data_IF_895199302889
#
_entry.id   IF_895199302889
#
_cell.length_a   1.000
_cell.length_b   1.000
_cell.length_c   1.000
_cell.angle_alpha   90.00
_cell.angle_beta   90.00
_cell.angle_gamma   90.00
#
_symmetry.space_group_name_H-M   'P 1'
#
loop_
_entity.id
_entity.type
_entity.pdbx_description
1 polymer ?
#
# COMPACT_ATOMS: atom_id res chain seq x y z
N UNK A 1 -19.29 12.03 -31.41
CA UNK A 1 -17.75 11.90 -31.83
C UNK A 1 -17.31 12.71 -30.58
N UNK A 2 -16.81 12.06 -29.80
CA UNK A 2 -16.28 12.69 -28.54
C UNK A 2 -14.93 11.87 -28.16
N UNK A 3 -13.73 12.15 -28.78
CA UNK A 3 -12.44 11.58 -28.04
C UNK A 3 -11.52 12.66 -28.16
N UNK A 4 -10.61 12.92 -26.89
CA UNK A 4 -9.31 13.87 -27.19
C UNK A 4 -9.91 14.82 -26.01
N UNK A 5 -10.21 14.27 -24.72
CA UNK A 5 -9.54 15.32 -23.35
C UNK A 5 -8.28 14.60 -22.85
N UNK A 6 -7.22 15.08 -22.56
CA UNK A 6 -6.54 14.35 -22.19
C UNK A 6 -6.23 13.83 -20.64
N UNK A 7 -6.83 13.12 -19.94
CA UNK A 7 -7.01 12.20 -19.11
C UNK A 7 -6.18 13.48 -17.67
N UNK A 8 -6.56 14.82 -17.11
CA UNK A 8 -5.83 15.07 -16.34
C UNK A 8 -5.41 14.72 -14.83
N UNK A 9 -4.49 14.95 -14.48
CA UNK A 9 -3.98 14.25 -12.81
C UNK A 9 -5.50 14.83 -12.14
N UNK A 10 -5.39 13.48 -11.57
CA UNK A 10 -6.81 13.04 -10.78
C UNK A 10 -7.44 14.24 -9.73
N UNK A 11 -8.00 14.76 -9.99
CA UNK A 11 -8.60 15.81 -9.23
C UNK A 11 -9.77 15.12 -8.29
N UNK A 12 -8.77 14.66 -6.97
CA UNK A 12 -9.92 14.12 -5.86
C UNK A 12 -10.37 15.57 -4.72
N UNK A 13 -11.78 15.50 -4.67
CA UNK A 13 -12.55 17.01 -4.70
C UNK A 13 -12.59 16.23 -3.27
N UNK A 14 -12.39 17.01 -2.20
CA UNK A 14 -12.87 17.08 -0.35
C UNK A 14 -13.97 15.63 -0.44
N UNK A 15 -15.27 16.10 -1.26
CA UNK A 15 -16.58 15.30 -0.81
C UNK A 15 -15.94 14.03 -1.77
N UNK A 16 -15.44 13.65 -2.76
CA UNK A 16 -15.15 12.41 -2.86
C UNK A 16 -14.15 11.76 -1.94
N UNK A 17 -13.30 12.54 -1.35
CA UNK A 17 -12.00 11.42 -0.24
C UNK A 17 -12.95 11.08 0.71
N UNK A 18 -14.25 12.10 1.31
CA UNK A 18 -14.96 12.32 2.64
C UNK A 18 -15.91 10.60 1.82
N UNK A 19 -16.54 10.90 1.11
CA UNK A 19 -17.09 9.48 0.61
C UNK A 19 -16.69 7.95 0.43
N UNK A 20 -15.34 8.39 -0.35
CA UNK A 20 -14.94 6.89 -0.94
C UNK A 20 -13.53 6.59 0.15
N UNK A 21 -12.93 7.43 0.91
CA UNK A 21 -12.04 7.22 0.95
C UNK A 21 -11.36 7.23 2.79
N UNK A 22 -12.42 7.89 3.13
CA UNK A 22 -12.43 8.09 5.05
C UNK A 22 -13.49 7.52 5.60
N UNK A 23 -13.41 6.66 5.98
CA UNK A 23 -15.08 5.93 6.99
C UNK A 23 -15.33 6.57 7.83
N UNK A 24 -16.38 6.49 8.41
CA UNK A 24 -16.66 6.79 9.56
C UNK A 24 -16.03 6.54 10.70
N UNK A 25 -15.45 6.92 11.48
CA UNK A 25 -14.39 6.08 12.76
C UNK A 25 -15.40 5.69 13.70
N UNK A 26 -15.34 4.49 13.72
CA UNK A 26 -15.66 3.84 15.23
C UNK A 26 -14.83 3.32 16.20
N UNK A 27 -15.06 2.62 17.18
CA UNK A 27 -14.01 2.15 18.15
C UNK A 27 -12.88 1.01 17.44
N UNK A 28 -13.63 0.27 16.62
CA UNK A 28 -12.57 -0.83 15.27
C UNK A 28 -12.56 -0.14 14.17
N UNK A 29 -12.00 1.38 13.89
CA UNK A 29 -12.25 1.74 13.00
C UNK A 29 -11.37 2.83 12.60
N UNK A 30 -10.33 3.02 12.19
CA UNK A 30 -9.54 5.05 12.49
C UNK A 30 -8.78 5.04 11.78
N UNK A 31 -9.17 6.54 11.14
CA UNK A 31 -8.12 7.17 9.98
C UNK A 31 -7.38 7.37 10.52
N UNK A 32 -6.22 8.07 10.03
CA UNK A 32 -4.62 8.47 10.00
C UNK A 32 -4.80 9.82 8.68
N UNK A 33 -3.87 11.32 9.00
CA UNK A 33 -3.26 11.76 8.34
C UNK A 33 -2.35 11.92 8.78
N UNK A 34 -1.16 11.70 7.77
CA UNK A 34 0.40 11.86 8.18
C UNK A 34 0.88 13.28 6.95
N UNK A 35 1.31 13.90 7.46
CA UNK A 35 2.15 14.77 6.70
C UNK A 35 3.33 15.08 6.96
N UNK A 36 4.39 15.39 5.73
CA UNK A 36 5.47 16.00 5.83
C UNK A 36 5.21 17.74 5.21
N UNK A 37 6.03 18.60 6.00
CA UNK A 37 6.25 20.18 5.29
C UNK A 37 7.75 20.05 5.41
N UNK A 38 8.33 20.78 4.21
CA UNK A 38 9.64 21.40 3.67
C UNK A 38 9.84 23.20 3.64
N UNK A 39 10.16 23.23 4.75
CA UNK A 39 10.19 24.71 4.67
C UNK A 39 8.74 25.68 4.76
N UNK A 40 7.74 25.14 4.83
CA UNK A 40 6.50 25.65 5.24
C UNK A 40 5.67 24.68 4.19
N UNK A 41 6.21 24.53 3.37
CA UNK A 41 5.78 23.79 2.11
C UNK A 41 5.07 22.17 2.13
N UNK A 42 3.43 21.81 1.70
CA UNK A 42 3.59 20.36 1.86
C UNK A 42 4.16 19.86 0.67
N UNK A 43 4.82 18.79 1.12
CA UNK A 43 5.83 18.22 -0.01
C UNK A 43 5.01 16.49 0.08
N UNK A 44 4.66 16.27 1.15
CA UNK A 44 3.99 14.61 1.43
C UNK A 44 2.67 14.54 2.15
N UNK A 45 1.69 13.77 1.81
CA UNK A 45 0.72 13.50 2.55
C UNK A 45 0.60 11.85 2.13
N UNK A 46 -0.19 11.46 3.29
CA UNK A 46 -0.89 10.21 3.18
C UNK A 46 -2.18 9.89 4.00
N UNK A 47 -3.00 9.12 3.66
CA UNK A 47 -4.21 9.03 4.31
C UNK A 47 -4.12 7.40 4.98
N UNK A 48 -4.43 7.06 6.17
CA UNK A 48 -4.35 5.70 6.16
C UNK A 48 -6.00 4.90 6.69
N UNK A 49 -6.61 3.90 6.50
CA UNK A 49 -7.28 3.53 7.78
C UNK A 49 -6.53 2.17 8.21
N UNK A 50 -7.22 1.75 9.43
CA UNK A 50 -6.94 0.68 10.52
C UNK A 50 -8.45 0.23 10.49
N UNK A 51 -8.48 -1.37 10.29
CA UNK A 51 -9.37 -2.29 10.88
C UNK A 51 -9.13 -3.39 10.96
N UNK A 52 -10.41 -4.40 11.82
CA UNK A 52 -10.37 -5.80 11.79
C UNK A 52 -10.33 -6.59 10.97
N UNK A 53 -9.75 -7.55 10.92
CA UNK A 53 -10.20 -8.62 9.65
C UNK A 53 -9.61 -10.12 10.34
N UNK A 54 -10.80 -11.01 10.77
CA UNK A 54 -10.00 -12.46 11.11
C UNK A 54 -9.47 -12.02 12.64
N UNK A 55 -9.07 -11.30 13.30
CA UNK A 55 -8.74 -11.21 14.35
C UNK A 55 -7.31 -10.21 14.00
N UNK A 56 -7.13 -10.18 13.05
CA UNK A 56 -5.75 -9.23 12.88
C UNK A 56 -5.98 -8.05 12.46
N UNK A 57 -5.05 -6.93 12.94
CA UNK A 57 -5.12 -5.26 12.77
C UNK A 57 -4.71 -5.21 11.22
N UNK A 58 -5.40 -4.64 10.49
CA UNK A 58 -4.72 -4.17 9.23
C UNK A 58 -4.69 -2.87 8.88
N UNK A 59 -3.65 -2.18 8.43
CA UNK A 59 -3.37 -1.07 8.25
C UNK A 59 -3.22 -0.96 7.11
N UNK A 60 -4.03 0.43 6.27
CA UNK A 60 -4.28 0.58 4.75
C UNK A 60 -3.85 1.88 4.51
N UNK A 61 -2.88 1.93 3.16
CA UNK A 61 -2.77 3.32 2.68
C UNK A 61 -4.03 2.74 1.43
N UNK A 62 -4.54 4.42 2.10
CA UNK A 62 -5.51 4.89 1.00
C UNK A 62 -5.49 5.70 -0.15
N UNK A 63 -4.68 6.42 0.38
CA UNK A 63 -4.17 7.88 -0.49
C UNK A 63 -2.41 8.01 -0.27
N UNK A 64 -1.44 7.81 -0.96
CA UNK A 64 0.15 8.53 -0.81
C UNK A 64 0.21 9.79 -1.86
N UNK A 65 0.77 11.01 -1.49
CA UNK A 65 0.66 12.26 -2.35
C UNK A 65 1.96 12.53 -2.13
N UNK A 66 3.30 12.23 -3.16
CA UNK A 66 4.23 12.84 -3.05
C UNK A 66 4.11 14.01 -4.11
N UNK A 67 4.55 15.12 -3.98
CA UNK A 67 4.76 16.28 -4.62
C UNK A 67 5.66 15.96 -5.40
N UNK A 68 5.90 16.29 -7.12
CA UNK A 68 7.07 15.90 -7.84
C UNK A 68 8.25 16.47 -7.83
N UNK A 69 8.10 18.22 -7.52
CA UNK A 69 9.55 18.59 -6.37
C UNK A 69 10.23 17.56 -5.37
N UNK A 70 9.56 17.00 -4.77
CA UNK A 70 9.90 16.32 -3.76
C UNK A 70 9.89 14.62 -3.83
N UNK A 71 10.17 14.17 -5.23
CA UNK A 71 9.72 12.78 -5.69
C UNK A 71 11.56 12.29 -5.46
N UNK A 72 11.69 11.13 -4.97
CA UNK A 72 13.02 10.29 -5.56
C UNK A 72 13.84 10.43 -4.21
N UNK A 73 13.30 11.44 -3.43
CA UNK A 73 14.84 11.84 -2.03
C UNK A 73 14.21 10.91 -0.99
N UNK A 74 12.81 10.15 -0.80
CA UNK A 74 12.17 8.95 -0.13
C UNK A 74 11.61 9.68 1.42
N UNK A 75 11.09 10.81 1.04
CA UNK A 75 9.72 11.03 1.94
C UNK A 75 8.65 10.33 2.00
N UNK A 76 8.61 9.59 0.60
CA UNK A 76 6.82 8.52 0.99
C UNK A 76 7.53 7.44 1.68
N UNK A 77 8.70 6.76 2.10
CA UNK A 77 9.37 5.84 2.37
C UNK A 77 9.74 6.45 4.07
N UNK A 78 9.95 7.32 4.41
CA UNK A 78 9.56 8.40 5.34
C UNK A 78 8.42 8.50 6.62
N UNK A 79 7.66 8.53 5.50
CA UNK A 79 6.17 8.74 5.91
C UNK A 79 5.32 7.55 6.30
N UNK A 80 4.96 6.26 5.44
CA UNK A 80 4.68 5.25 5.31
C UNK A 80 5.26 4.80 6.67
N UNK A 81 7.02 4.37 7.33
CA UNK A 81 7.40 4.29 8.25
C UNK A 81 6.68 4.78 9.36
N UNK A 82 6.45 6.39 9.56
CA UNK A 82 5.53 6.23 10.11
C UNK A 82 4.18 6.22 11.14
N UNK A 83 3.14 5.46 10.02
CA UNK A 83 2.76 4.85 9.88
C UNK A 83 2.60 3.71 10.86
N UNK A 84 3.63 3.06 11.00
CA UNK A 84 3.63 1.49 11.75
C UNK A 84 3.07 1.34 13.33
N UNK A 85 2.27 1.30 13.14
CA UNK A 85 1.83 0.51 14.56
C UNK A 85 2.63 -1.25 14.95
N UNK A 86 3.17 -0.79 16.39
CA UNK A 86 3.38 -2.74 17.07
C UNK A 86 2.05 -3.29 16.93
N UNK A 87 0.89 -2.79 17.00
CA UNK A 87 -0.25 -4.07 16.97
C UNK A 87 -0.56 -4.26 15.48
N UNK A 88 -0.25 -3.44 14.60
CA UNK A 88 -1.06 -3.97 13.30
C UNK A 88 -0.34 -5.16 13.01
N UNK A 89 -0.89 -6.44 12.10
CA UNK A 89 -0.08 -7.13 12.00
C UNK A 89 -0.26 -7.35 10.26
N UNK A 90 -1.06 -6.51 9.50
CA UNK A 90 -1.06 -6.25 8.34
C UNK A 90 -0.59 -4.84 7.43
N UNK A 91 0.03 -4.64 6.75
CA UNK A 91 0.14 -3.56 5.70
C UNK A 91 -0.44 -3.60 4.13
N UNK A 92 -1.01 -2.67 3.58
CA UNK A 92 -1.97 -2.68 2.28
C UNK A 92 -1.87 -1.74 1.75
N UNK A 93 -1.58 -1.50 0.67
CA UNK A 93 -1.61 -0.63 -0.79
C UNK A 93 -2.40 -0.77 -2.11
N UNK A 94 -3.24 -0.26 -2.20
CA UNK A 94 -3.41 -0.21 -3.77
C UNK A 94 -2.97 1.30 -4.67
N UNK A 95 -2.01 1.14 -5.41
CA UNK A 95 -1.46 1.87 -6.61
C UNK A 95 -0.74 1.63 -7.77
N UNK A 96 -1.41 2.66 -8.90
CA UNK A 96 -1.05 2.47 -10.36
C UNK A 96 0.19 2.38 -10.21
N UNK A 97 0.99 3.47 -9.03
CA UNK A 97 2.29 4.05 -9.69
C UNK A 97 3.62 3.03 -8.95
N UNK A 98 4.54 2.84 -9.45
CA UNK A 98 5.21 1.55 -9.19
C UNK A 98 6.28 2.13 -8.23
N UNK A 99 6.46 3.52 -8.22
CA UNK A 99 7.22 4.39 -6.33
C UNK A 99 6.71 4.62 -5.52
N UNK A 100 5.19 3.68 -5.69
CA UNK A 100 4.52 3.89 -4.11
C UNK A 100 4.42 2.38 -3.60
N UNK A 101 4.14 1.47 -4.95
CA UNK A 101 4.49 0.14 -4.51
C UNK A 101 6.11 0.28 -4.22
N UNK A 102 6.95 0.65 -4.17
CA UNK A 102 8.62 0.69 -3.83
C UNK A 102 8.33 1.29 -2.61
N UNK A 103 8.16 2.07 -2.58
CA UNK A 103 8.26 2.91 -1.09
C UNK A 103 7.46 1.79 -0.11
N UNK A 104 5.97 1.32 -0.21
CA UNK A 104 5.33 0.79 0.74
C UNK A 104 6.33 -0.94 1.11
N UNK A 105 6.55 -1.30 0.19
CA UNK A 105 7.66 -2.46 0.07
C UNK A 105 8.61 -2.74 0.94
N UNK A 106 9.23 -1.43 1.02
CA UNK A 106 10.20 -0.96 1.81
C UNK A 106 10.66 -0.61 3.05
N UNK A 107 8.68 -0.24 3.41
CA UNK A 107 8.37 0.83 4.32
C UNK A 107 7.72 -0.35 5.51
N UNK A 108 6.87 -1.43 4.77
CA UNK A 108 6.13 -2.23 5.60
C UNK A 108 6.74 -3.75 5.45
N UNK A 109 7.07 -4.06 4.37
CA UNK A 109 7.97 -5.23 4.09
C UNK A 109 9.39 -5.67 3.99
N UNK A 110 10.03 -6.10 3.24
CA UNK A 110 11.71 -5.94 2.73
C UNK A 110 12.01 -5.11 1.97
N UNK A 111 11.40 -5.72 0.86
CA UNK A 111 11.58 -5.17 -0.75
C UNK A 111 10.62 -5.72 -1.57
N UNK A 112 10.20 -4.79 -3.12
CA UNK A 112 9.52 -5.41 -4.12
C UNK A 112 9.65 -6.85 -4.31
N UNK A 113 10.85 -7.08 -4.09
CA UNK A 113 11.74 -8.56 -4.65
C UNK A 113 11.04 -9.64 -4.32
N UNK A 114 10.85 -9.75 -2.77
CA UNK A 114 10.65 -10.30 -1.76
C UNK A 114 9.00 -10.19 -1.11
N UNK A 115 7.80 -9.72 -1.68
CA UNK A 115 7.01 -10.08 -1.29
C UNK A 115 6.17 -11.10 -1.55
N UNK A 116 5.78 -11.44 -0.69
CA UNK A 116 4.99 -13.29 -0.54
C UNK A 116 3.71 -13.14 -1.61
N UNK A 117 3.96 -13.33 -2.79
CA UNK A 117 2.52 -13.67 -3.64
C UNK A 117 1.56 -14.63 -2.92
N UNK A 118 1.84 -15.76 -2.49
CA UNK A 118 1.25 -16.26 -1.77
C UNK A 118 0.57 -15.97 -0.64
N UNK A 119 1.10 -15.02 0.39
CA UNK A 119 0.14 -14.84 1.29
C UNK A 119 -0.98 -13.38 0.53
N UNK A 120 -0.25 -12.65 -0.66
CA UNK A 120 -1.32 -12.05 -0.95
C UNK A 120 -2.43 -12.95 -1.61
N UNK A 121 -2.31 -13.93 -2.50
CA UNK A 121 -2.86 -14.87 -2.98
C UNK A 121 -3.95 -15.58 -1.86
N UNK A 122 -3.52 -15.84 -0.45
CA UNK A 122 -4.57 -16.31 0.39
C UNK A 122 -5.01 -15.11 1.24
N UNK A 123 -4.59 -14.29 1.42
CA UNK A 123 -5.36 -13.09 2.22
C UNK A 123 -6.01 -11.91 1.89
N UNK A 124 -5.84 -11.43 0.57
CA UNK A 124 -6.23 -10.87 -0.39
C UNK A 124 -7.36 -10.32 -0.56
N UNK A 125 -8.05 -11.03 -0.92
CA UNK A 125 -9.81 -10.98 -0.96
C UNK A 125 -10.01 -10.83 0.46
N UNK A 126 -9.67 -11.64 1.03
CA UNK A 126 -10.52 -11.02 2.73
C UNK A 126 -10.61 -10.05 3.28
N UNK A 127 -9.46 -9.47 3.15
CA UNK A 127 -8.48 -8.31 3.52
C UNK A 127 -9.45 -7.06 2.87
N UNK A 128 -9.42 -7.11 1.80
CA UNK A 128 -10.23 -6.20 0.51
C UNK A 128 -11.88 -5.73 1.06
N UNK A 129 -12.52 -7.23 1.23
CA UNK A 129 -13.64 -7.59 1.68
C UNK A 129 -14.36 -7.12 2.47
N UNK A 130 -13.48 -6.98 3.75
CA UNK A 130 -13.76 -6.43 5.07
C UNK A 130 -13.18 -5.06 5.06
N UNK A 131 -12.70 -4.26 4.51
CA UNK A 131 -12.21 -2.71 3.88
C UNK A 131 -13.80 -2.22 4.49
N UNK A 132 -13.15 -1.22 5.33
CA UNK A 132 -14.69 -0.38 5.63
C UNK A 132 -14.61 1.09 4.71
N UNK A 133 -13.75 1.02 3.67
CA UNK A 133 -13.56 1.63 2.76
C UNK A 133 -14.25 1.51 1.03
N UNK A 134 -15.14 1.90 0.65
CA UNK A 134 -15.84 1.69 -0.57
C UNK A 134 -15.01 1.13 -1.32
N UNK A 135 -14.02 2.00 -1.69
CA UNK A 135 -12.97 1.92 -3.08
C UNK A 135 -12.22 0.65 -3.14
N UNK A 136 -11.69 0.13 -1.51
CA UNK A 136 -11.34 -0.94 -1.41
C UNK A 136 -11.97 -2.19 -1.57
N UNK A 137 -13.18 -2.26 -1.20
CA UNK A 137 -14.21 -3.42 -0.58
C UNK A 137 -14.37 -4.10 -2.56
N UNK A 138 -14.77 -2.42 -3.10
CA UNK A 138 -15.49 -2.94 -4.40
C UNK A 138 -14.53 -3.38 -5.50
N UNK A 139 -12.98 -3.27 -5.40
CA UNK A 139 -12.34 -3.27 -6.41
C UNK A 139 -11.86 -4.83 -6.18
N UNK A 140 -11.95 -5.43 -7.75
CA UNK A 140 -12.13 -6.73 -8.30
C UNK A 140 -10.23 -7.14 -8.22
N UNK A 141 -10.13 -8.27 -7.94
CA UNK A 141 -8.78 -9.04 -8.01
C UNK A 141 -8.32 -9.71 -9.25
N UNK A 142 -7.95 -9.33 -10.08
CA UNK A 142 -6.92 -9.40 -11.10
C UNK A 142 -5.57 -9.87 -11.16
N UNK A 143 -4.98 -10.17 -12.33
CA UNK A 143 -4.25 -10.86 -12.69
C UNK A 143 -3.49 -12.67 -12.49
N UNK A 144 -2.24 -12.82 -12.99
CA UNK A 144 -2.22 -14.37 -13.40
C UNK A 144 -2.19 -15.02 -11.89
N UNK A 145 -1.69 -14.61 -10.96
CA UNK A 145 -1.92 -15.23 -9.14
C UNK A 145 -3.28 -15.45 -8.55
N UNK A 146 -4.49 -15.12 -9.28
CA UNK A 146 -5.66 -15.38 -9.06
C UNK A 146 -6.55 -15.91 -10.39
N UNK A 147 -5.84 -15.28 -11.31
CA UNK A 147 -6.57 -15.98 -13.13
C UNK A 147 -5.95 -16.22 -13.62
N UNK A 148 -5.67 -17.69 -13.80
CA UNK A 148 -3.74 -18.02 -13.95
C UNK A 148 -4.52 -17.95 -15.92
N UNK A 149 -5.19 -17.93 -16.43
CA UNK A 149 -5.70 -17.94 -17.81
C UNK A 149 -5.50 -16.03 -18.10
N UNK A 150 -5.35 -15.47 -17.36
CA UNK A 150 -5.18 -13.60 -17.38
C UNK A 150 -4.26 -13.39 -18.27
N UNK A 151 -4.25 -12.81 -19.52
CA UNK A 151 -3.73 -12.51 -20.60
C UNK A 151 -2.98 -10.87 -20.95
N UNK A 152 -3.34 -10.34 -20.10
CA UNK A 152 -2.91 -8.96 -19.34
C UNK A 152 -1.34 -8.36 -19.29
N UNK A 153 -1.17 -9.36 -18.82
CA UNK A 153 0.31 -8.80 -18.73
C UNK A 153 0.39 -8.62 -16.91
N UNK A 154 -0.77 -8.40 -16.24
CA UNK A 154 -0.81 -8.43 -14.93
C UNK A 154 -0.64 -9.48 -13.99
N UNK A 155 0.62 -9.46 -13.23
CA UNK A 155 0.62 -10.72 -12.30
C UNK A 155 -0.26 -10.65 -10.65
N UNK A 156 -0.29 -9.30 -10.40
CA UNK A 156 -0.89 -9.15 -9.25
C UNK A 156 -1.22 -7.76 -9.20
N UNK A 157 -2.90 -7.59 -9.49
CA UNK A 157 -3.58 -6.08 -8.82
C UNK A 157 -4.87 -6.26 -8.80
N UNK A 158 -5.61 -5.21 -9.14
CA UNK A 158 -7.03 -5.05 -8.80
C UNK A 158 -7.59 -4.34 -9.95
N UNK A 159 -8.88 -4.56 -10.58
CA UNK A 159 -9.56 -3.30 -11.08
C UNK A 159 -10.56 -2.74 -10.32
N UNK A 160 -10.11 -1.41 -10.25
CA UNK A 160 -10.55 -0.30 -9.56
C UNK A 160 -11.59 0.86 -10.46
N UNK A 161 -11.19 0.26 -11.89
CA UNK A 161 -12.05 1.60 -13.17
C UNK A 161 -11.71 2.49 -12.42
N UNK A 162 -10.47 2.65 -12.75
CA UNK A 162 -9.34 3.94 -11.80
C UNK A 162 -8.79 4.27 -13.24
N UNK A 163 -9.19 5.13 -14.21
CA UNK A 163 -8.53 5.41 -15.54
C UNK A 163 -7.07 6.97 -15.20
N UNK A 164 -6.43 6.95 -15.01
CA UNK A 164 -5.12 7.48 -14.82
C UNK A 164 -4.35 7.48 -16.24
N UNK A 165 -3.46 8.65 -16.24
CA UNK A 165 -2.40 8.93 -17.57
C UNK A 165 -1.40 7.48 -17.03
N UNK A 166 -0.99 6.73 -17.54
CA UNK A 166 -0.02 5.47 -17.00
C UNK A 166 1.14 6.05 -17.82
N UNK A 167 1.54 7.25 -18.37
CA UNK A 167 2.46 7.66 -19.12
C UNK A 167 3.97 7.86 -17.89
N UNK A 168 3.87 8.19 -16.72
CA UNK A 168 4.81 8.28 -15.92
C UNK A 168 5.14 7.27 -14.81
N UNK A 169 4.54 6.55 -14.69
CA UNK A 169 4.06 5.39 -14.33
C UNK A 169 4.60 4.34 -15.08
N UNK A 170 4.54 4.00 -16.37
CA UNK A 170 5.65 3.34 -16.85
C UNK A 170 6.67 3.49 -17.39
N UNK A 171 7.04 5.00 -17.32
CA UNK A 171 8.47 5.39 -17.43
C UNK A 171 9.01 4.70 -15.96
N UNK A 172 8.41 5.17 -14.92
CA UNK A 172 9.31 4.69 -13.81
C UNK A 172 9.48 3.21 -13.61
N UNK A 173 8.53 2.73 -13.91
CA UNK A 173 8.43 1.02 -14.08
C UNK A 173 9.27 0.44 -15.12
N UNK A 174 9.71 1.23 -16.55
CA UNK A 174 10.80 0.87 -17.06
C UNK A 174 12.33 0.77 -16.14
N UNK A 175 12.68 1.93 -15.54
CA UNK A 175 13.85 2.35 -15.04
C UNK A 175 13.91 1.30 -13.93
N UNK A 176 12.71 0.81 -13.05
CA UNK A 176 12.62 -0.08 -12.24
C UNK A 176 13.36 -1.53 -12.37
N UNK A 177 12.60 -1.96 -13.59
CA UNK A 177 13.06 -3.45 -14.82
C UNK A 177 14.43 -3.31 -15.16
N UNK A 178 14.77 -2.00 -14.79
CA UNK A 178 16.68 -2.03 -15.59
C UNK A 178 17.37 -2.80 -14.09
N UNK A 179 16.71 -2.30 -13.26
CA UNK A 179 17.72 -2.46 -11.91
C UNK A 179 16.67 -3.32 -10.78
N UNK A 180 15.97 -3.60 -11.04
CA UNK A 180 14.60 -4.82 -9.81
C UNK A 180 14.01 -5.39 -10.28
N UNK A 181 13.87 -6.66 -9.67
CA UNK A 181 13.26 -8.03 -10.24
C UNK A 181 11.89 -7.22 -9.84
N UNK A 182 10.70 -7.15 -11.25
CA UNK A 182 9.31 -6.52 -10.94
C UNK A 182 8.57 -7.37 -10.63
N UNK A 183 7.45 -8.25 -9.66
CA UNK A 183 7.18 -9.51 -9.69
C UNK A 183 5.22 -8.98 -9.85
N UNK A 184 5.28 -7.72 -9.90
CA UNK A 184 3.62 -7.29 -10.38
C UNK A 184 3.53 -7.39 -11.60
N UNK A 185 3.77 -7.21 -12.74
CA UNK A 185 3.56 -7.29 -14.08
C UNK A 185 3.03 -6.40 -15.09
N UNK A 186 2.90 -5.80 -15.43
CA UNK A 186 2.14 -5.04 -16.51
C UNK A 186 1.02 -4.51 -15.64
N UNK A 187 1.13 -3.27 -15.64
CA UNK A 187 -0.65 -2.48 -15.48
C UNK A 187 -1.68 -2.02 -16.42
N UNK A 188 -2.69 -2.89 -16.69
CA UNK A 188 -3.71 -2.48 -17.70
C UNK A 188 -4.48 -0.84 -17.35
N UNK A 189 -5.03 -0.49 -18.31
CA UNK A 189 -5.80 0.72 -18.08
C UNK A 189 -6.56 0.38 -16.81
N UNK A 190 -7.21 1.44 -15.98
CA UNK A 190 -8.28 1.33 -15.06
C UNK A 190 -7.67 0.13 -13.93
N UNK A 191 -6.93 -0.54 -13.68
CA UNK A 191 -5.96 -1.18 -13.28
C UNK A 191 -4.65 -0.34 -12.01
N UNK A 192 -4.86 -1.53 -10.29
CA UNK A 192 -3.68 -0.59 -9.73
C UNK A 192 -3.20 -2.30 -9.11
N UNK A 193 -1.67 -2.12 -8.63
CA UNK A 193 -1.02 -2.75 -8.28
C UNK A 193 -1.56 -3.39 -6.65
N UNK A 194 -1.40 -3.86 -6.05
CA UNK A 194 -1.85 -4.86 -5.22
C UNK A 194 -0.88 -5.19 -4.38
N UNK A 195 -0.72 -4.40 -2.97
CA UNK A 195 0.46 -4.96 -2.55
C UNK A 195 -0.02 -5.31 -0.79
N UNK A 196 -0.33 -6.69 -0.53
CA UNK A 196 -0.54 -6.81 1.16
C UNK A 196 0.67 -7.72 1.90
N UNK A 197 0.74 -6.83 2.92
CA UNK A 197 2.25 -7.22 3.64
C UNK A 197 1.93 -7.64 5.15
N UNK A 198 2.87 -9.00 5.72
CA UNK A 198 2.75 -9.05 6.55
C UNK A 198 3.32 -8.46 7.82
N UNK A 199 3.12 -7.78 8.85
CA UNK A 199 4.23 -6.99 9.80
C UNK A 199 5.11 -7.87 10.42
N UNK A 200 6.23 -6.88 9.68
CA UNK A 200 7.91 -8.19 10.67
C UNK A 200 7.56 -7.52 12.09
N UNK A 201 6.97 -8.00 12.79
CA UNK A 201 7.09 -7.56 14.33
C UNK A 201 8.54 -7.93 14.76
N UNK A 202 9.23 -7.23 15.52
CA UNK A 202 10.40 -8.11 16.55
C UNK A 202 9.80 -8.95 17.34
N UNK A 203 10.67 -10.23 16.90
CA UNK A 203 11.08 -11.07 17.84
C UNK A 203 11.25 -10.16 19.59
N UNK A 204 10.75 -10.76 21.16
CA UNK A 204 10.97 -10.10 21.93
C UNK A 204 12.49 -10.84 22.25
N UNK A 205 13.22 -10.14 22.56
CA UNK A 205 14.62 -10.78 23.04
C UNK A 205 14.34 -11.30 24.40
N UNK A 206 14.44 -12.47 24.31
CA UNK A 206 14.23 -13.28 25.24
C UNK A 206 15.84 -12.90 26.75
N UNK A 207 15.03 -11.84 26.70
CA UNK A 207 16.41 -11.54 28.46
C UNK A 207 15.99 -12.66 28.94
N UNK A 208 17.19 -13.45 28.94
CA UNK A 208 17.29 -14.46 30.48
C UNK A 208 17.49 -13.32 31.28
N UNK A 209 16.77 -13.64 32.37
CA UNK A 209 17.40 -13.47 33.97
C UNK A 209 18.34 -13.89 34.43
N UNK A 210 19.20 -12.93 35.08
CA UNK A 210 20.36 -13.48 35.63
C UNK A 210 19.94 -14.61 36.23
N UNK A 211 20.64 -15.72 36.25
CA UNK A 211 20.14 -16.72 37.50
C UNK A 211 20.61 -16.39 38.72
N UNK A 212 19.80 -16.65 39.72
CA UNK A 212 20.07 -16.59 41.44
C UNK A 212 21.38 -17.69 41.89
N UNK A 213 22.48 -16.71 41.65
CA UNK A 213 23.93 -17.78 42.25
C UNK A 213 23.29 -18.12 43.72
N UNK A 214 23.00 -19.87 44.23
CA UNK A 214 22.58 -19.88 45.24
C UNK A 214 24.49 -20.03 45.48
N UNK A 215 24.84 -19.47 47.17
CA UNK A 215 26.06 -19.73 47.35
C UNK A 215 25.79 -21.50 48.55
N UNK A 216 26.51 -22.50 48.58
CA UNK A 216 26.63 -23.19 49.14
C UNK A 216 27.67 -22.74 50.52
N UNK A 217 27.43 -23.21 51.79
CA UNK A 217 28.00 -23.34 53.13
C UNK A 217 28.83 -21.94 53.35
#
# INVERSE_FOLDING_TARGET
MWWESPLSPVKLSARRLRQQYLPSATDTIVSYYVMVTVDGYLADNTFACRWKCDGMTVCWVTQLVVDKDYRDIGLASGLLRSLRKTTDDIYGIMSSHPAACLAAAKSFGTTIEKISLDFIRKKGYGIMKSSPVPYIQDATLRGTIFQPEDTSGLVLGVNTSFFVHHEEPQKVLQVVRENLQWPLGDLPDGHEYLLVMPAKHRRPTSRSLPGEVGRPD
#
